data_IF_063219050800
#
_entry.id   IF_063219050800
#
_cell.length_a   1.000
_cell.length_b   1.000
_cell.length_c   1.000
_cell.angle_alpha   90.00
_cell.angle_beta   90.00
_cell.angle_gamma   90.00
#
_symmetry.space_group_name_H-M   'P 1'
#
loop_
_entity.id
_entity.type
_entity.pdbx_description
1 polymer ?
#
# COMPACT_ATOMS: atom_id res chain seq x y z
N UNK A 1 23.56 -14.10 -21.96
CA UNK A 1 22.09 -12.98 -21.80
C UNK A 1 21.03 -14.29 -21.81
N UNK A 2 20.66 -15.11 -20.99
CA UNK A 2 19.76 -15.79 -21.09
C UNK A 2 18.36 -14.89 -20.48
N UNK A 3 17.00 -14.86 -21.11
CA UNK A 3 15.58 -14.01 -20.72
C UNK A 3 14.98 -14.99 -20.28
N UNK A 4 15.20 -14.43 -18.71
CA UNK A 4 14.17 -14.74 -18.09
C UNK A 4 12.35 -14.92 -18.68
N UNK A 5 11.35 -15.83 -18.28
CA UNK A 5 10.49 -16.02 -18.67
C UNK A 5 9.76 -15.84 -17.42
N UNK A 6 8.96 -14.99 -16.77
CA UNK A 6 8.77 -14.45 -15.28
C UNK A 6 6.97 -15.49 -15.50
N UNK A 7 6.74 -16.33 -15.20
CA UNK A 7 5.45 -16.78 -14.31
C UNK A 7 4.85 -16.01 -13.47
N UNK A 8 4.24 -15.03 -14.09
CA UNK A 8 3.40 -13.96 -12.67
C UNK A 8 2.13 -14.63 -12.69
N UNK A 9 1.77 -14.98 -11.30
CA UNK A 9 0.60 -16.04 -10.87
C UNK A 9 -0.56 -14.44 -10.68
N UNK A 10 -0.93 -13.83 -11.82
CA UNK A 10 -2.06 -12.91 -11.96
C UNK A 10 -3.53 -13.96 -11.48
N UNK A 11 -3.74 -13.50 -9.75
CA UNK A 11 -4.87 -13.88 -9.57
C UNK A 11 -6.05 -13.09 -10.04
N UNK A 12 -6.52 -13.18 -11.21
CA UNK A 12 -7.90 -12.38 -11.82
C UNK A 12 -8.77 -12.63 -10.85
N UNK A 13 -9.70 -11.86 -9.86
CA UNK A 13 -10.72 -12.32 -9.30
C UNK A 13 -11.69 -11.62 -10.47
N UNK A 14 -12.11 -11.97 -11.33
CA UNK A 14 -13.17 -11.62 -11.88
C UNK A 14 -14.48 -12.28 -11.28
N UNK A 15 -15.49 -11.03 -11.14
CA UNK A 15 -16.94 -11.24 -10.51
C UNK A 15 -17.48 -10.73 -12.63
N UNK A 16 -17.93 -11.72 -12.79
CA UNK A 16 -19.44 -11.18 -14.21
C UNK A 16 -20.80 -9.99 -13.30
N UNK A 17 -20.61 -8.93 -14.14
CA UNK A 17 -21.85 -8.87 -14.34
C UNK A 17 -22.56 -8.43 -15.65
N UNK A 18 -23.94 -8.93 -15.53
CA UNK A 18 -24.81 -9.44 -16.37
C UNK A 18 -25.31 -7.71 -16.87
N UNK A 19 -24.75 -7.80 -18.20
CA UNK A 19 -25.58 -6.28 -19.04
C UNK A 19 -27.16 -6.62 -19.40
N UNK A 20 -27.77 -5.94 -19.23
CA UNK A 20 -28.88 -5.40 -19.41
C UNK A 20 -28.82 -4.22 -20.05
N UNK A 21 -29.77 -3.53 -21.35
CA UNK A 21 -29.51 -2.49 -21.80
C UNK A 21 -30.54 -1.57 -21.29
N UNK A 22 -30.05 -0.12 -20.78
CA UNK A 22 -30.65 0.75 -20.29
C UNK A 22 -30.48 2.09 -19.38
N UNK A 23 -29.48 1.44 -18.74
CA UNK A 23 -28.83 2.10 -17.75
C UNK A 23 -27.51 2.44 -16.83
N UNK A 24 -26.56 2.94 -18.07
CA UNK A 24 -24.77 3.09 -17.72
C UNK A 24 -25.21 2.65 -16.47
N UNK A 25 -24.83 2.10 -15.78
CA UNK A 25 -23.98 2.12 -13.93
C UNK A 25 -23.37 3.06 -13.72
N UNK A 26 -23.90 4.29 -12.77
CA UNK A 26 -23.02 5.09 -12.00
C UNK A 26 -21.64 4.53 -11.87
N UNK A 27 -20.42 5.21 -12.92
CA UNK A 27 -19.31 4.93 -12.34
C UNK A 27 -18.69 4.20 -10.93
N UNK A 28 -18.41 2.95 -11.38
CA UNK A 28 -17.96 2.10 -9.29
C UNK A 28 -16.46 2.38 -9.47
N UNK A 29 -16.04 3.68 -8.45
CA UNK A 29 -14.93 3.84 -8.00
C UNK A 29 -14.72 2.41 -6.73
N UNK A 30 -13.34 2.42 -7.27
CA UNK A 30 -13.01 1.24 -6.31
C UNK A 30 -11.49 2.44 -5.43
N UNK A 31 -11.80 2.51 -4.21
CA UNK A 31 -10.51 2.97 -3.22
C UNK A 31 -9.69 2.15 -2.34
N UNK A 32 -8.34 1.79 -2.23
CA UNK A 32 -7.58 1.37 -1.77
C UNK A 32 -7.33 1.70 -0.41
N UNK A 33 -7.93 1.01 0.54
CA UNK A 33 -8.08 1.43 1.88
C UNK A 33 -7.34 0.20 2.86
N UNK A 34 -7.18 -0.97 2.35
CA UNK A 34 -5.71 -1.66 3.15
C UNK A 34 -5.24 -2.74 2.31
N UNK A 35 -4.38 -3.42 2.80
CA UNK A 35 -3.66 -4.54 2.75
C UNK A 35 -3.03 -5.16 3.83
N UNK A 36 -2.59 -6.36 3.20
CA UNK A 36 -2.21 -7.23 4.47
C UNK A 36 -0.93 -8.37 3.98
N UNK A 37 -0.11 -8.74 4.03
CA UNK A 37 0.59 -10.06 3.85
C UNK A 37 1.07 -10.55 4.73
N UNK A 38 1.08 -11.92 5.43
CA UNK A 38 1.80 -12.57 6.15
C UNK A 38 2.25 -13.80 5.95
N UNK A 39 3.48 -13.91 5.98
CA UNK A 39 4.17 -15.42 5.67
C UNK A 39 3.61 -16.64 6.92
N UNK A 40 3.50 -17.85 6.60
CA UNK A 40 2.78 -18.78 7.18
C UNK A 40 3.45 -19.95 7.92
N UNK A 41 5.07 -19.86 7.84
CA UNK A 41 5.78 -20.99 8.68
C UNK A 41 6.56 -19.72 9.15
N UNK A 42 7.97 -19.23 8.49
CA UNK A 42 8.74 -18.31 8.91
C UNK A 42 9.05 -17.38 8.80
N UNK A 43 9.71 -15.99 9.25
CA UNK A 43 10.05 -14.75 8.34
C UNK A 43 10.36 -14.61 7.03
N UNK A 44 10.40 -14.07 6.37
CA UNK A 44 11.53 -13.93 5.07
C UNK A 44 12.18 -12.85 5.13
N UNK A 45 13.26 -12.53 3.59
CA UNK A 45 13.61 -11.23 3.19
C UNK A 45 12.41 -11.09 1.93
N UNK A 46 12.41 -9.98 1.78
CA UNK A 46 11.21 -9.10 0.73
C UNK A 46 12.30 -9.19 -0.59
N UNK A 47 11.81 -9.82 -1.60
CA UNK A 47 12.30 -9.51 -3.03
C UNK A 47 11.16 -9.16 -3.71
N UNK A 48 10.26 -9.29 -3.66
CA UNK A 48 8.46 -8.77 -4.33
C UNK A 48 7.77 -8.53 -3.47
N UNK A 49 7.02 -7.33 -3.46
CA UNK A 49 5.87 -6.84 -2.59
C UNK A 49 5.42 -5.56 -3.61
N UNK A 50 4.06 -6.04 -3.67
CA UNK A 50 2.54 -4.80 -3.61
C UNK A 50 1.20 -4.95 -3.89
N UNK A 51 0.80 -4.00 -3.58
CA UNK A 51 -1.00 -4.34 -3.56
C UNK A 51 -1.03 -3.43 -4.25
N UNK A 52 -2.15 -3.35 -4.81
CA UNK A 52 -3.14 -2.52 -5.72
C UNK A 52 -4.86 -3.29 -6.51
N UNK A 53 -5.48 -2.34 -6.97
CA UNK A 53 -6.73 -2.71 -7.54
C UNK A 53 -6.15 -3.01 -9.55
N UNK A 54 -6.57 -3.62 -9.78
CA UNK A 54 -6.95 -3.91 -11.05
C UNK A 54 -8.38 -4.18 -11.83
N UNK A 55 -8.96 -2.68 -11.88
CA UNK A 55 -10.28 -2.56 -12.44
C UNK A 55 -11.28 -2.99 -10.78
N UNK A 56 -11.91 -3.96 -10.91
CA UNK A 56 -12.59 -4.79 -9.79
C UNK A 56 -11.84 -5.88 -9.04
N UNK A 57 -10.77 -5.82 -9.99
CA UNK A 57 -9.68 -7.09 -8.94
C UNK A 57 -8.65 -6.56 -8.32
N UNK A 58 -8.50 -7.13 -6.79
CA UNK A 58 -7.33 -6.90 -6.21
C UNK A 58 -6.25 -8.11 -7.03
N UNK A 59 -5.40 -7.20 -6.64
CA UNK A 59 -3.98 -7.39 -7.07
C UNK A 59 -2.56 -7.27 -5.97
N UNK A 60 -2.14 -8.52 -5.84
CA UNK A 60 -1.36 -8.81 -4.57
C UNK A 60 -0.01 -9.33 -5.21
N UNK A 61 0.87 -8.91 -4.79
CA UNK A 61 2.41 -9.35 -4.77
C UNK A 61 3.46 -9.84 -3.68
N UNK A 62 3.53 -10.64 -3.74
CA UNK A 62 4.92 -11.17 -3.10
C UNK A 62 5.70 -12.18 -2.87
N UNK A 63 6.71 -11.88 -2.85
CA UNK A 63 7.81 -12.83 -3.61
C UNK A 63 8.98 -12.46 -2.07
N UNK A 64 9.18 -13.70 -1.39
CA UNK A 64 9.94 -14.10 0.04
C UNK A 64 11.67 -14.43 -1.13
N UNK A 65 12.83 -13.99 -0.38
CA UNK A 65 13.86 -14.20 -0.67
C UNK A 65 14.27 -15.93 0.24
N UNK A 66 15.49 -16.27 0.47
CA UNK A 66 15.85 -17.47 1.19
C UNK A 66 15.58 -16.89 2.45
N UNK A 67 15.71 -18.30 3.38
CA UNK A 67 14.86 -18.07 4.93
C UNK A 67 16.35 -17.02 5.73
N UNK A 68 15.55 -17.26 6.78
CA UNK A 68 17.07 -16.90 7.62
C UNK A 68 18.59 -17.62 7.53
N UNK A 69 18.07 -18.75 7.17
CA UNK A 69 19.24 -19.74 7.50
C UNK A 69 19.76 -20.17 6.03
N UNK A 70 19.24 -19.09 5.23
CA UNK A 70 20.18 -19.27 3.92
C UNK A 70 19.62 -20.64 2.95
N UNK A 71 18.90 -21.11 3.23
CA UNK A 71 18.04 -21.97 2.68
C UNK A 71 16.72 -21.29 1.60
N UNK A 72 16.74 -22.17 0.81
CA UNK A 72 15.88 -21.74 -0.52
C UNK A 72 14.61 -22.08 0.05
N UNK A 73 13.48 -20.93 0.43
CA UNK A 73 12.33 -20.80 1.11
C UNK A 73 10.80 -20.94 0.18
N UNK A 74 10.42 -21.67 0.10
CA UNK A 74 8.73 -21.51 0.33
C UNK A 74 7.79 -21.89 1.34
N UNK A 75 7.25 -20.57 1.38
CA UNK A 75 6.53 -20.80 2.85
C UNK A 75 4.74 -20.09 1.48
N UNK A 76 4.08 -20.62 2.49
CA UNK A 76 2.80 -20.27 2.42
C UNK A 76 2.73 -18.40 2.41
N UNK A 77 1.91 -17.29 2.25
CA UNK A 77 1.02 -16.18 2.62
C UNK A 77 0.06 -16.18 2.28
N UNK A 78 -0.39 -15.72 3.55
CA UNK A 78 -1.68 -15.24 3.70
C UNK A 78 -2.10 -13.80 3.58
N UNK A 79 -2.93 -13.50 2.76
CA UNK A 79 -3.22 -12.08 2.09
C UNK A 79 -4.79 -11.22 2.50
N UNK A 80 -4.41 -9.96 2.57
CA UNK A 80 -6.14 -9.06 2.49
C UNK A 80 -5.48 -8.23 1.77
N UNK A 81 -6.57 -7.56 1.17
CA UNK A 81 -7.05 -6.55 0.44
C UNK A 81 -8.35 -6.24 0.62
N UNK A 82 -8.28 -4.69 0.76
CA UNK A 82 -9.59 -3.82 1.41
C UNK A 82 -9.51 -2.80 0.39
N UNK A 83 -11.11 -2.36 0.31
CA UNK A 83 -10.85 -1.62 -1.13
C UNK A 83 -12.76 -0.88 -0.62
N UNK A 84 -12.45 0.50 -0.57
CA UNK A 84 -14.22 1.01 -0.74
C UNK A 84 -14.56 1.01 -1.74
N UNK A 85 -15.82 0.70 -2.70
CA UNK A 85 -17.00 0.62 -3.46
C UNK A 85 -17.55 1.87 -3.46
N UNK A 86 -17.54 3.31 -4.66
CA UNK A 86 -17.60 4.33 -4.02
C UNK A 86 -18.61 4.43 -5.21
N UNK A 87 -19.72 5.05 -5.54
CA UNK A 87 -20.32 5.63 -6.80
C UNK A 87 -21.57 6.76 -6.73
N UNK A 88 -21.40 7.56 -7.50
CA UNK A 88 -21.80 8.75 -7.58
C UNK A 88 -22.13 9.44 -9.17
N UNK A 89 -22.83 9.67 -9.82
CA UNK A 89 -23.25 10.61 -10.46
C UNK A 89 -22.50 12.30 -10.61
N UNK A 90 -21.73 12.35 -9.08
CA UNK A 90 -20.72 13.84 -9.15
C UNK A 90 -19.50 13.52 -9.06
N UNK A 91 -19.07 12.37 -9.50
CA UNK A 91 -17.66 11.79 -9.65
C UNK A 91 -17.31 11.38 -10.84
N UNK A 92 -16.01 12.03 -11.44
CA UNK A 92 -15.16 11.52 -12.21
C UNK A 92 -13.84 10.79 -12.06
N UNK A 93 -13.47 9.84 -12.86
CA UNK A 93 -12.44 9.29 -12.42
C UNK A 93 -11.54 8.80 -13.43
N UNK A 94 -10.10 8.94 -12.69
CA UNK A 94 -9.04 8.60 -14.18
C UNK A 94 -7.96 8.18 -13.33
N UNK A 95 -7.45 7.02 -13.78
CA UNK A 95 -6.39 5.88 -13.13
C UNK A 95 -5.00 6.09 -14.48
N UNK A 96 -3.71 6.19 -13.98
CA UNK A 96 -2.63 6.36 -13.87
C UNK A 96 -1.95 5.31 -13.29
N UNK A 97 -0.59 5.26 -13.64
CA UNK A 97 0.91 5.08 -12.99
C UNK A 97 1.90 5.54 -13.51
N UNK A 98 2.79 6.02 -12.49
CA UNK A 98 4.08 6.28 -12.79
C UNK A 98 5.23 5.68 -13.79
N UNK A 99 5.78 6.36 -14.28
CA UNK A 99 7.23 5.45 -14.74
C UNK A 99 7.51 4.40 -13.97
N UNK A 100 8.58 3.68 -14.20
CA UNK A 100 9.09 2.42 -13.27
C UNK A 100 10.40 3.69 -12.35
N UNK A 101 10.34 3.79 -11.45
CA UNK A 101 11.24 4.15 -10.20
C UNK A 101 11.94 3.53 -9.89
N UNK A 102 13.40 3.82 -10.22
CA UNK A 102 14.33 3.28 -9.85
C UNK A 102 15.15 3.94 -8.09
N UNK A 103 15.07 2.71 -7.59
CA UNK A 103 15.53 3.42 -6.04
C UNK A 103 16.74 2.68 -5.57
N UNK A 104 17.27 3.39 -5.01
CA UNK A 104 19.03 2.98 -4.45
C UNK A 104 19.49 3.75 -3.35
N UNK A 105 19.77 3.13 -2.63
CA UNK A 105 20.24 3.29 -1.05
C UNK A 105 21.37 2.69 -0.24
N UNK A 106 21.70 2.90 0.59
CA UNK A 106 22.46 2.62 1.52
C UNK A 106 21.92 1.68 2.87
N UNK A 107 22.85 0.85 3.95
CA UNK A 107 22.57 0.79 5.25
C UNK A 107 22.06 1.89 6.22
N UNK A 108 22.73 3.25 6.11
CA UNK A 108 22.67 4.60 6.65
C UNK A 108 21.63 5.32 5.94
N UNK A 109 21.19 5.34 4.60
CA UNK A 109 20.13 6.01 3.67
C UNK A 109 18.68 5.42 3.54
N UNK A 110 17.67 5.47 3.74
CA UNK A 110 16.80 5.19 2.79
C UNK A 110 16.87 5.13 1.16
N UNK A 111 16.45 4.06 0.68
CA UNK A 111 16.41 4.38 -1.04
C UNK A 111 14.74 5.07 -1.46
N UNK A 112 14.90 6.50 -1.94
CA UNK A 112 13.52 7.01 -1.53
C UNK A 112 13.70 7.24 -3.45
N UNK A 113 12.22 7.74 -4.00
CA UNK A 113 12.19 7.75 -5.68
C UNK A 113 10.88 8.46 -5.15
N UNK A 114 10.96 9.72 -6.10
CA UNK A 114 10.37 10.47 -6.43
C UNK A 114 9.96 10.63 -7.78
N UNK A 115 8.72 11.16 -8.15
CA UNK A 115 8.34 11.70 -9.61
C UNK A 115 7.24 12.46 -9.71
N UNK A 116 7.32 13.30 -10.29
CA UNK A 116 6.13 14.84 -10.55
C UNK A 116 4.89 13.80 -11.79
N UNK A 117 3.94 13.81 -11.39
CA UNK A 117 3.35 13.24 -12.61
C UNK A 117 2.46 14.60 -12.82
N UNK A 118 1.86 14.98 -14.25
CA UNK A 118 0.98 15.84 -14.52
C UNK A 118 -0.13 15.11 -15.50
N UNK A 119 -1.42 15.10 -15.11
CA UNK A 119 -2.95 14.95 -15.70
C UNK A 119 -2.95 16.00 -16.55
N UNK A 120 -3.50 16.17 -17.88
CA UNK A 120 -4.02 16.80 -18.19
C UNK A 120 -5.36 16.67 -18.24
N UNK A 121 -6.45 17.68 -17.35
CA UNK A 121 -7.76 17.26 -16.99
C UNK A 121 -8.48 17.45 -18.23
N UNK A 122 -8.45 18.17 -19.54
CA UNK A 122 -9.39 18.08 -20.69
C UNK A 122 -9.26 16.36 -20.99
N UNK A 123 -7.98 15.41 -21.43
CA UNK A 123 -8.30 14.72 -21.68
C UNK A 123 -8.01 13.50 -20.94
N UNK A 124 -8.07 13.24 -19.63
CA UNK A 124 -8.76 12.66 -18.61
C UNK A 124 -10.06 13.01 -18.62
N UNK A 125 -10.90 13.81 -19.52
CA UNK A 125 -12.13 13.62 -18.92
C UNK A 125 -12.70 14.51 -17.66
N UNK A 126 -11.91 15.29 -16.83
CA UNK A 126 -11.76 16.06 -15.91
C UNK A 126 -12.02 17.73 -15.78
N UNK A 127 -12.26 18.25 -16.84
CA UNK A 127 -12.26 19.18 -17.57
C UNK A 127 -13.30 20.12 -16.27
N UNK A 128 -14.59 19.24 -16.63
CA UNK A 128 -15.78 20.13 -15.73
C UNK A 128 -15.49 20.11 -14.34
N UNK A 129 -14.58 19.02 -13.62
CA UNK A 129 -14.48 19.36 -12.43
C UNK A 129 -13.39 20.04 -11.32
N UNK A 130 -14.42 20.60 -9.68
CA UNK A 130 -13.83 21.74 -9.35
C UNK A 130 -13.42 21.52 -8.55
N UNK A 131 -13.01 20.24 -8.07
CA UNK A 131 -12.60 19.59 -6.55
C UNK A 131 -11.56 18.41 -6.99
N UNK A 132 -10.77 18.15 -6.49
CA UNK A 132 -9.75 16.38 -7.02
C UNK A 132 -9.31 16.31 -6.08
N UNK A 133 -9.07 15.17 -6.16
CA UNK A 133 -8.68 14.21 -4.92
C UNK A 133 -7.31 13.07 -5.83
N UNK A 134 -6.31 12.78 -5.16
CA UNK A 134 -5.82 11.58 -5.74
C UNK A 134 -5.40 10.77 -4.70
N UNK A 135 -5.81 9.44 -4.51
CA UNK A 135 -5.56 8.33 -4.19
C UNK A 135 -4.46 7.44 -4.23
N UNK A 136 -3.93 6.54 -3.48
CA UNK A 136 -3.26 5.59 -4.43
C UNK A 136 -4.10 4.11 -4.45
N UNK A 137 -4.31 3.84 -5.79
CA UNK A 137 -4.39 2.89 -6.42
C UNK A 137 -3.53 1.44 -6.02
N UNK A 138 -2.49 1.75 -5.80
CA UNK A 138 -1.34 0.54 -5.38
C UNK A 138 0.15 0.71 -5.58
N UNK A 139 0.85 0.11 -4.89
CA UNK A 139 2.41 0.03 -5.70
C UNK A 139 2.59 -1.61 -5.85
N UNK A 140 3.96 -1.22 -6.46
CA UNK A 140 5.03 -2.44 -6.49
C UNK A 140 6.28 -1.58 -6.23
N UNK A 141 6.98 -3.13 -5.76
CA UNK A 141 8.79 -3.06 -5.60
C UNK A 141 8.74 -4.18 -6.10
N UNK A 142 10.39 -4.17 -6.78
CA UNK A 142 10.71 -5.40 -6.73
C UNK A 142 12.51 -4.88 -6.55
N UNK A 143 13.17 -5.79 -5.63
CA UNK A 143 14.66 -5.64 -5.65
C UNK A 143 15.32 -5.96 -6.83
N UNK A 144 16.38 -5.25 -6.85
CA UNK A 144 17.01 -5.63 -8.17
C UNK A 144 17.94 -6.91 -8.13
N UNK A 145 18.21 -6.95 -9.26
CA UNK A 145 19.28 -8.07 -9.65
C UNK A 145 20.59 -8.69 -8.77
N UNK A 146 20.98 -6.89 -7.76
CA UNK A 146 21.89 -7.41 -7.28
C UNK A 146 21.93 -7.93 -5.92
N UNK A 147 20.75 -8.11 -5.86
CA UNK A 147 20.34 -9.27 -4.43
C UNK A 147 18.79 -10.27 -4.79
N UNK A 148 19.28 -11.29 -5.21
CA UNK A 148 18.25 -12.07 -5.99
C UNK A 148 18.42 -13.03 -4.90
N UNK A 149 18.35 -12.82 -3.94
CA UNK A 149 17.46 -13.34 -2.20
C UNK A 149 16.77 -12.10 -1.54
N UNK A 150 16.44 -11.07 -2.32
CA UNK A 150 15.65 -9.82 -1.88
C UNK A 150 17.02 -9.35 -0.46
N UNK A 151 16.10 -8.53 0.50
CA UNK A 151 16.79 -8.17 1.66
C UNK A 151 15.68 -8.02 2.81
N UNK A 152 16.21 -7.27 3.87
CA UNK A 152 15.83 -7.47 5.35
C UNK A 152 15.20 -6.45 5.39
N UNK A 153 14.25 -5.88 4.86
CA UNK A 153 13.24 -4.34 5.19
C UNK A 153 13.43 -4.18 6.49
N UNK A 154 13.95 -2.82 6.90
CA UNK A 154 13.75 -1.96 8.01
C UNK A 154 12.52 -0.87 7.62
N UNK A 155 11.73 -0.91 6.53
CA UNK A 155 11.17 0.20 5.81
C UNK A 155 10.14 -0.05 4.95
N UNK A 156 9.04 0.54 4.94
CA UNK A 156 8.67 1.06 3.39
C UNK A 156 7.78 1.24 3.09
N UNK A 157 7.72 2.33 2.29
CA UNK A 157 6.09 3.02 2.18
C UNK A 157 6.41 3.57 0.59
N UNK A 158 4.63 3.92 0.24
CA UNK A 158 4.01 4.31 -1.34
C UNK A 158 3.27 5.78 -0.42
N UNK A 159 3.34 6.60 -1.53
CA UNK A 159 2.80 7.74 -1.12
C UNK A 159 2.48 8.58 -2.93
N UNK A 160 1.20 9.46 -2.74
CA UNK A 160 0.92 10.32 -3.45
C UNK A 160 0.50 11.43 -2.85
N UNK A 161 1.21 12.76 -3.07
CA UNK A 161 1.15 13.96 -2.15
C UNK A 161 0.96 15.38 -3.00
N UNK A 162 0.78 16.42 -2.17
CA UNK A 162 0.59 17.79 -3.02
C UNK A 162 0.08 18.09 -4.48
N UNK A 163 -1.20 17.39 -4.04
CA UNK A 163 -2.18 16.86 -5.64
C UNK A 163 -2.41 19.03 -5.95
N UNK A 164 -2.12 19.42 -7.14
CA UNK A 164 -2.71 20.90 -7.44
C UNK A 164 -2.90 21.03 -8.69
N UNK A 165 -4.51 21.47 -8.73
CA UNK A 165 -4.79 21.69 -10.25
C UNK A 165 -4.54 23.17 -10.57
N UNK A 166 -4.12 23.91 -11.72
CA UNK A 166 -3.80 24.69 -12.31
C UNK A 166 -3.72 24.76 -13.81
N UNK A 167 -4.35 26.21 -14.69
CA UNK A 167 -4.13 26.02 -15.84
C UNK A 167 -4.48 24.46 -16.81
N UNK A 168 -5.46 23.88 -16.49
CA UNK A 168 -5.98 22.60 -17.16
C UNK A 168 -5.24 21.40 -16.63
N UNK A 169 -4.26 21.57 -15.85
CA UNK A 169 -3.69 20.56 -15.35
C UNK A 169 -3.93 19.68 -14.06
N UNK A 170 -3.82 18.82 -13.40
CA UNK A 170 -3.19 18.44 -12.26
C UNK A 170 -2.33 17.74 -11.73
N UNK A 171 -1.00 18.30 -10.84
CA UNK A 171 0.37 17.73 -10.79
C UNK A 171 -0.13 17.49 -9.20
N UNK A 172 0.62 16.30 -9.37
CA UNK A 172 0.98 15.77 -7.75
C UNK A 172 2.13 15.17 -7.53
N UNK A 173 2.67 14.55 -6.27
CA UNK A 173 4.09 13.82 -6.32
C UNK A 173 4.08 12.43 -6.17
N UNK A 174 4.39 11.67 -6.79
CA UNK A 174 4.18 10.05 -6.33
C UNK A 174 5.64 9.95 -5.73
N UNK A 175 5.53 8.93 -4.88
CA UNK A 175 6.73 8.30 -4.21
C UNK A 175 6.74 7.16 -3.54
N UNK A 176 8.04 6.20 -4.08
CA UNK A 176 8.33 4.95 -3.34
C UNK A 176 9.73 5.38 -2.46
N UNK A 177 9.51 4.52 -1.49
CA UNK A 177 10.61 3.98 0.04
C UNK A 177 10.75 2.91 0.36
N UNK A 178 12.33 2.34 0.20
CA UNK A 178 12.23 1.23 1.13
C UNK A 178 13.74 1.39 1.46
N UNK A 179 13.54 0.85 2.94
CA UNK A 179 14.75 0.78 3.56
C UNK A 179 15.62 -0.76 4.04
N UNK A 180 17.07 -1.16 3.51
CA UNK A 180 17.22 -2.23 3.92
C UNK A 180 18.12 -1.84 5.85
N UNK A 181 17.73 -2.95 6.62
CA UNK A 181 18.32 -3.00 7.46
C UNK A 181 18.90 -3.97 8.18
N UNK A 182 20.47 -4.05 9.11
CA UNK A 182 21.19 -5.13 9.22
C UNK A 182 20.27 -5.96 10.27
N UNK A 183 20.12 -7.48 10.23
CA UNK A 183 19.72 -8.33 10.92
C UNK A 183 20.69 -9.16 11.86
N UNK A 184 20.28 -9.46 13.09
CA UNK A 184 21.72 -10.16 14.41
C UNK A 184 22.51 -11.39 13.56
N UNK A 185 21.41 -12.28 12.75
CA UNK A 185 22.01 -13.77 12.78
C UNK A 185 23.01 -13.39 10.83
N UNK A 186 22.87 -12.24 10.22
CA UNK A 186 23.55 -12.34 9.03
C UNK A 186 23.78 -11.01 8.81
N UNK A 187 25.47 -10.01 8.86
CA UNK A 187 25.13 -9.16 8.67
C UNK A 187 24.66 -9.17 7.19
N UNK A 188 24.25 -7.92 6.86
CA UNK A 188 23.68 -8.15 5.24
C UNK A 188 24.67 -6.89 4.84
N UNK A 189 25.88 -7.22 4.74
CA UNK A 189 26.98 -6.41 4.29
C UNK A 189 26.55 -5.93 3.03
N UNK A 190 25.57 -5.22 2.60
CA UNK A 190 25.14 -4.13 1.65
C UNK A 190 25.65 -2.91 1.40
N UNK A 191 26.64 -2.75 0.85
CA UNK A 191 27.31 -1.62 0.75
C UNK A 191 26.23 -0.32 -0.17
N UNK A 192 25.48 -1.20 -0.93
CA UNK A 192 24.35 -0.38 -1.60
C UNK A 192 23.20 -1.76 -1.56
N UNK A 193 21.77 -1.21 -2.00
CA UNK A 193 20.76 -1.88 -2.25
C UNK A 193 19.77 -0.96 -3.55
N UNK A 194 19.34 -1.94 -4.02
CA UNK A 194 18.07 -1.11 -5.31
C UNK A 194 16.97 -1.83 -5.19
N UNK A 195 15.64 -1.34 -5.99
CA UNK A 195 15.19 -1.88 -6.37
C UNK A 195 13.98 -1.17 -7.28
N UNK A 196 13.09 -1.25 -7.53
CA UNK A 196 12.53 -0.71 -8.70
C UNK A 196 10.54 -1.03 -8.15
N UNK A 197 10.11 0.08 -8.82
CA UNK A 197 8.34 -0.32 -8.48
C UNK A 197 7.95 1.04 -9.10
N UNK A 198 6.45 0.38 -9.17
CA UNK A 198 5.80 1.40 -9.68
C UNK A 198 4.49 2.08 -8.34
N UNK A 199 4.13 3.43 -8.66
CA UNK A 199 3.12 3.69 -7.96
C UNK A 199 1.96 3.78 -8.81
N UNK A 200 0.84 3.33 -8.37
CA UNK A 200 -0.49 3.52 -9.16
C UNK A 200 -1.55 4.28 -8.51
N UNK A 201 -2.14 5.22 -9.42
CA UNK A 201 -2.78 6.17 -8.57
C UNK A 201 -4.68 6.43 -9.57
N UNK A 202 -5.47 6.71 -8.54
CA UNK A 202 -7.01 7.29 -8.98
C UNK A 202 -6.78 8.83 -8.93
N UNK A 203 -6.73 9.74 -10.08
CA UNK A 203 -7.35 10.97 -9.72
C UNK A 203 -8.86 10.86 -9.64
N UNK A 204 -9.43 11.92 -9.05
CA UNK A 204 -10.61 11.67 -8.67
C UNK A 204 -11.35 13.44 -8.68
N UNK A 205 -12.17 13.40 -9.60
CA UNK A 205 -12.66 15.04 -9.64
C UNK A 205 -14.15 14.70 -9.47
N UNK A 206 -14.28 15.99 -8.33
CA UNK A 206 -16.00 16.18 -8.26
C UNK A 206 -16.35 17.73 -8.97
N UNK A 207 -17.60 17.24 -10.03
CA UNK A 207 -18.34 18.10 -10.46
C UNK A 207 -18.78 19.05 -9.15
N UNK A 208 -19.48 18.49 -7.62
CA UNK A 208 -19.67 18.95 -6.68
C UNK A 208 -19.36 18.14 -5.55
N UNK A 209 -18.57 19.22 -4.49
CA UNK A 209 -18.24 18.37 -3.29
C UNK A 209 -17.64 18.68 -2.32
N UNK A 210 -16.76 17.71 -1.91
CA UNK A 210 -15.45 18.36 -0.52
C UNK A 210 -14.62 17.12 -0.72
N UNK A 211 -13.21 17.88 -0.03
CA UNK A 211 -12.17 16.87 -0.26
C UNK A 211 -11.70 17.30 0.71
N UNK A 212 -11.34 16.60 1.81
CA UNK A 212 -10.16 17.10 3.18
C UNK A 212 -9.44 15.73 2.96
N UNK A 213 -8.08 16.36 3.48
CA UNK A 213 -7.27 15.26 3.90
C UNK A 213 -6.65 15.40 5.50
N UNK A 214 -6.46 14.03 5.61
CA UNK A 214 -5.79 14.04 7.17
C UNK A 214 -4.51 12.80 6.71
N UNK A 215 -4.25 13.31 8.16
CA UNK A 215 -2.67 12.27 8.40
C UNK A 215 -2.39 11.76 9.54
N UNK A 216 -1.81 10.30 9.56
CA UNK A 216 -2.17 9.74 10.58
C UNK A 216 -1.12 9.05 10.83
N UNK A 217 -0.63 8.41 12.34
CA UNK A 217 0.26 7.97 12.98
C UNK A 217 0.82 7.78 14.06
N UNK A 218 1.66 6.65 14.70
CA UNK A 218 2.05 6.54 15.87
C UNK A 218 3.36 5.46 15.74
N UNK A 219 3.60 5.32 17.35
CA UNK A 219 4.58 4.67 17.41
C UNK A 219 4.29 3.22 18.26
N UNK A 220 4.95 1.77 17.92
CA UNK A 220 4.69 0.82 18.60
C UNK A 220 6.07 0.73 19.16
N UNK A 221 6.16 0.29 20.79
CA UNK A 221 6.96 0.09 21.44
C UNK A 221 7.06 -1.05 21.63
N UNK A 222 8.70 -2.05 21.56
CA UNK A 222 7.97 -3.13 22.04
C UNK A 222 9.45 -3.95 22.88
N UNK A 223 9.35 -3.86 24.20
CA UNK A 223 10.18 -4.25 25.05
C UNK A 223 10.36 -5.86 24.36
N UNK A 224 12.30 -5.74 25.14
CA UNK A 224 12.73 -7.35 24.94
C UNK A 224 11.69 -8.30 25.51
N UNK A 225 11.93 -9.35 24.86
CA UNK A 225 11.08 -10.66 25.15
C UNK A 225 9.56 -10.88 24.99
N UNK A 226 9.00 -9.73 24.00
CA UNK A 226 8.08 -9.58 23.76
C UNK A 226 7.85 -10.20 22.25
N UNK A 227 6.57 -10.86 22.08
CA UNK A 227 6.63 -11.44 20.45
C UNK A 227 5.60 -9.99 19.82
N UNK A 228 6.17 -9.29 18.85
CA UNK A 228 4.87 -8.07 18.22
C UNK A 228 4.32 -8.88 17.89
N UNK A 229 3.84 -10.13 17.35
CA UNK A 229 3.27 -10.94 16.54
C UNK A 229 1.61 -10.59 17.17
N UNK A 230 1.35 -10.23 18.41
CA UNK A 230 0.37 -9.76 19.22
C UNK A 230 0.31 -8.47 19.68
N UNK A 231 1.10 -7.70 19.68
CA UNK A 231 0.93 -5.97 19.84
C UNK A 231 0.75 -5.08 18.91
N UNK A 232 -0.73 -4.82 18.62
CA UNK A 232 -1.31 -3.87 17.77
C UNK A 232 -1.74 -2.86 18.64
N UNK A 233 -1.75 -1.46 17.95
CA UNK A 233 -1.94 -0.12 18.59
C UNK A 233 -3.23 -0.19 19.05
N UNK A 234 -3.30 0.79 20.26
CA UNK A 234 -4.31 1.07 20.93
C UNK A 234 -5.69 1.12 20.41
N UNK A 235 -7.01 0.95 20.71
CA UNK A 235 -7.75 1.27 19.82
C UNK A 235 -7.62 2.77 20.00
N UNK A 236 -7.52 3.20 20.85
CA UNK A 236 -7.44 5.64 20.72
C UNK A 236 -6.04 5.74 19.43
N UNK A 237 -5.24 4.94 19.68
CA UNK A 237 -4.12 5.49 19.17
C UNK A 237 -4.51 5.12 17.29
N UNK A 238 -5.41 3.72 16.95
CA UNK A 238 -6.02 3.53 15.46
C UNK A 238 -6.93 4.35 15.18
N UNK A 239 -8.43 5.00 16.02
CA UNK A 239 -9.06 5.55 15.77
C UNK A 239 -8.63 7.00 14.93
N UNK A 240 -8.90 7.00 14.03
CA UNK A 240 -8.99 8.12 12.95
C UNK A 240 -10.52 9.34 12.72
N UNK A 241 -10.05 10.42 13.05
CA UNK A 241 -11.08 11.31 12.30
C UNK A 241 -11.13 12.00 11.65
N UNK A 242 -11.91 12.02 10.23
CA UNK A 242 -11.52 13.67 9.55
C UNK A 242 -12.92 14.20 9.25
N UNK A 243 -12.11 15.66 9.34
CA UNK A 243 -13.46 16.24 9.60
C UNK A 243 -13.97 16.80 8.51
N UNK A 244 -15.55 16.89 7.99
CA UNK A 244 -15.39 16.79 6.22
C UNK A 244 -16.17 18.08 6.28
N UNK A 245 -17.19 18.18 5.36
CA UNK A 245 -18.19 19.37 5.02
C UNK A 245 -19.72 18.92 5.57
N UNK A 246 -20.14 19.37 6.48
CA UNK A 246 -21.52 19.32 6.42
C UNK A 246 -22.22 19.29 5.90
N UNK A 247 -23.87 18.67 5.71
CA UNK A 247 -24.50 18.10 4.66
C UNK A 247 -24.77 17.74 3.53
N UNK A 248 -23.24 17.12 2.85
CA UNK A 248 -23.10 15.83 2.15
C UNK A 248 -23.55 14.71 2.34
N UNK A 249 -24.12 13.87 1.41
CA UNK A 249 -24.97 12.90 2.36
C UNK A 249 -24.22 11.38 2.14
N UNK A 250 -22.93 11.22 1.15
CA UNK A 250 -21.92 10.13 1.26
C UNK A 250 -20.70 10.66 1.48
N UNK A 251 -20.01 9.86 1.86
CA UNK A 251 -18.05 10.09 2.67
C UNK A 251 -17.95 8.83 2.10
N UNK A 252 -16.76 8.61 1.31
CA UNK A 252 -15.88 8.05 1.32
C UNK A 252 -14.49 8.12 1.51
N UNK A 253 -13.61 6.83 1.84
CA UNK A 253 -11.74 7.44 2.09
C UNK A 253 -11.20 6.64 1.52
N UNK A 254 -10.34 7.36 1.04
CA UNK A 254 -9.19 6.33 0.06
C UNK A 254 -7.36 7.18 0.82
N UNK A 255 -6.65 5.83 0.77
CA UNK A 255 -5.45 5.87 1.13
C UNK A 255 -4.87 6.97 0.34
N UNK A 256 -3.89 7.55 0.56
CA UNK A 256 -3.12 8.42 -0.14
C UNK A 256 -1.73 8.51 0.44
N UNK A 257 -1.40 7.63 1.20
CA UNK A 257 -0.04 7.14 1.33
C UNK A 257 -0.14 6.25 3.12
N UNK A 258 1.17 5.41 2.78
CA UNK A 258 1.59 5.24 3.94
C UNK A 258 2.76 4.73 4.25
N UNK A 259 3.57 4.72 5.38
CA UNK A 259 5.04 4.79 5.82
C UNK A 259 5.11 4.15 7.04
N UNK A 260 6.20 3.06 6.28
CA UNK A 260 6.27 1.61 8.08
C UNK A 260 7.84 2.28 7.88
N UNK A 261 8.15 2.31 9.38
CA UNK A 261 9.98 2.14 9.54
C UNK A 261 9.97 1.23 11.33
N UNK A 262 11.41 0.53 10.78
CA UNK A 262 11.78 0.13 12.51
C UNK A 262 12.57 1.05 12.99
N UNK A 263 12.35 2.16 13.84
CA UNK A 263 13.22 2.69 14.62
C UNK A 263 15.05 2.50 14.63
N UNK A 264 15.86 2.89 13.98
CA UNK A 264 17.04 2.61 14.02
C UNK A 264 18.06 2.88 15.41
N UNK A 265 17.43 3.89 16.20
CA UNK A 265 17.88 4.64 17.25
C UNK A 265 17.96 3.47 18.60
N UNK A 266 16.46 2.78 18.42
CA UNK A 266 16.19 2.03 19.45
C UNK A 266 16.72 0.99 19.57
N UNK A 267 17.13 0.37 17.98
CA UNK A 267 18.30 -1.25 18.07
C UNK A 267 18.95 -1.16 17.55
N UNK A 268 19.95 -1.73 18.01
CA UNK A 268 21.32 -2.70 17.61
C UNK A 268 20.98 -3.53 15.72
N UNK A 269 20.14 -4.05 15.95
CA UNK A 269 19.62 -4.52 14.76
C UNK A 269 18.19 -3.68 14.18
N UNK A 270 18.00 -2.99 13.58
CA UNK A 270 16.96 -2.35 13.08
C UNK A 270 16.38 -2.99 11.81
N UNK A 271 16.79 -3.99 11.19
CA UNK A 271 16.57 -4.80 9.68
C UNK A 271 15.61 -6.05 10.80
N UNK A 272 14.88 -6.62 9.88
CA UNK A 272 14.21 -7.93 10.40
C UNK A 272 13.40 -8.85 9.22
N UNK A 273 13.74 -10.07 9.13
CA UNK A 273 12.45 -10.78 8.41
C UNK A 273 11.62 -10.60 8.81
N UNK A 274 10.91 -9.98 7.76
CA UNK A 274 9.31 -9.67 7.22
C UNK A 274 8.36 -10.69 7.54
N UNK A 275 7.36 -10.77 8.94
CA UNK A 275 6.71 -11.69 8.97
C UNK A 275 5.50 -11.51 8.54
N UNK A 276 4.70 -10.19 8.96
CA UNK A 276 3.67 -9.82 8.53
C UNK A 276 3.93 -8.05 8.21
N UNK A 277 3.17 -7.75 7.37
CA UNK A 277 2.99 -6.16 6.92
C UNK A 277 1.31 -6.33 6.60
N UNK A 278 0.91 -4.93 7.30
CA UNK A 278 -1.03 -4.70 6.88
C UNK A 278 -0.85 -3.31 7.21
N UNK A 279 -1.34 -2.43 6.00
CA UNK A 279 -2.68 -1.17 6.35
C UNK A 279 -3.54 -1.46 6.27
N UNK A 280 -4.62 -1.48 7.27
CA UNK A 280 -6.02 -2.01 7.55
C UNK A 280 -7.10 -1.13 7.83
N UNK A 281 -7.81 -0.55 6.88
CA UNK A 281 -8.96 0.25 7.68
C UNK A 281 -10.26 -0.49 8.03
N UNK A 282 -10.63 0.17 8.68
CA UNK A 282 -12.22 -0.83 9.64
C UNK A 282 -13.06 0.37 10.10
N UNK A 283 -14.37 -0.30 10.65
CA UNK A 283 -15.09 0.04 11.17
C UNK A 283 -15.83 1.80 10.96
N UNK A 284 -16.03 2.09 9.71
CA UNK A 284 -16.40 3.10 9.23
C UNK A 284 -17.63 3.70 9.67
N UNK A 285 -17.86 5.20 10.17
CA UNK A 285 -19.20 5.56 10.59
C UNK A 285 -18.95 6.69 10.05
N UNK A 286 -19.53 7.05 9.00
CA UNK A 286 -20.12 8.47 7.98
C UNK A 286 -20.64 9.09 9.04
N UNK A 287 -21.14 10.71 9.33
CA UNK A 287 -22.36 11.69 10.20
C UNK A 287 -22.80 12.59 9.01
N UNK A 288 -23.52 12.23 8.25
CA UNK A 288 -23.74 13.51 6.91
C UNK A 288 -24.25 14.59 7.87
N UNK A 289 -24.51 14.81 9.10
CA UNK A 289 -24.97 16.01 9.90
C UNK A 289 -23.51 17.19 10.17
N UNK A 290 -22.54 15.98 10.58
CA UNK A 290 -21.94 17.35 10.84
C UNK A 290 -20.56 16.84 9.95
N UNK A 291 -20.70 15.94 8.94
CA UNK A 291 -19.46 15.93 7.57
C UNK A 291 -18.60 14.62 8.04
N UNK A 292 -18.41 13.97 9.91
CA UNK A 292 -17.44 13.81 10.33
C UNK A 292 -17.29 12.33 9.59
N UNK A 293 -16.29 11.76 9.67
CA UNK A 293 -15.81 10.09 9.18
C UNK A 293 -14.99 9.56 9.82
N UNK A 294 -15.61 8.96 10.70
CA UNK A 294 -14.38 8.03 12.02
C UNK A 294 -14.63 6.99 11.46
N UNK A 295 -13.13 5.86 11.53
CA UNK A 295 -12.49 4.76 10.92
C UNK A 295 -11.18 4.64 12.42
N UNK A 296 -11.23 3.13 11.60
CA UNK A 296 -9.80 2.63 12.56
C UNK A 296 -9.19 2.62 11.41
N UNK A 297 -7.51 2.74 11.78
CA UNK A 297 -6.77 2.75 10.96
C UNK A 297 -6.10 1.23 11.89
N UNK A 298 -5.25 0.38 11.47
CA UNK A 298 -4.23 -0.41 12.16
C UNK A 298 -2.86 -0.87 10.83
N UNK A 299 -1.75 -0.05 10.88
CA UNK A 299 -0.58 -0.29 10.58
C UNK A 299 0.03 -1.13 11.33
N UNK A 300 0.50 -2.31 10.85
CA UNK A 300 1.37 -3.22 11.51
C UNK A 300 2.28 -3.91 10.79
N UNK A 301 3.52 -4.19 11.05
CA UNK A 301 4.95 -4.64 10.83
C UNK A 301 5.55 -5.81 11.74
N UNK A 302 6.09 -6.91 11.39
CA UNK A 302 5.89 -7.57 12.21
C UNK A 302 6.99 -8.86 11.89
N UNK A 303 7.79 -9.26 12.88
CA UNK A 303 8.87 -10.44 12.77
C UNK A 303 7.96 -11.44 13.76
N UNK A 304 7.88 -13.02 13.23
CA UNK A 304 7.88 -14.04 14.13
C UNK A 304 8.41 -14.07 14.74
N UNK A 305 8.57 -14.49 16.41
CA UNK A 305 9.73 -14.72 16.77
C UNK A 305 10.23 -13.89 17.97
N UNK A 306 9.99 -14.20 19.57
CA UNK A 306 10.82 -12.97 20.84
C UNK A 306 11.86 -12.22 20.32
N UNK A 307 11.60 -11.28 20.19
CA UNK A 307 12.65 -10.65 20.31
C UNK A 307 13.67 -10.15 21.35
N UNK A 308 14.71 -10.62 21.08
CA UNK A 308 15.66 -10.65 22.45
C UNK A 308 16.02 -8.94 22.57
N UNK A 309 15.72 -8.32 21.72
CA UNK A 309 15.58 -6.92 22.18
C UNK A 309 15.05 -5.79 21.84
N UNK A 310 14.51 -4.82 22.44
CA UNK A 310 13.92 -3.79 22.33
C UNK A 310 13.75 -3.31 20.63
N UNK A 311 12.64 -3.01 20.45
CA UNK A 311 12.00 -2.51 19.41
C UNK A 311 10.81 -1.27 19.00
N UNK A 312 11.09 -0.25 18.13
CA UNK A 312 9.67 0.21 17.79
C UNK A 312 9.72 0.21 16.20
N UNK A 313 8.45 0.18 16.22
CA UNK A 313 8.01 0.46 14.83
C UNK A 313 7.24 2.27 14.94
N UNK A 314 7.62 2.62 13.48
CA UNK A 314 7.09 3.59 13.63
C UNK A 314 6.18 3.44 12.28
N UNK A 315 4.69 3.86 12.48
CA UNK A 315 3.78 3.98 11.22
C UNK A 315 3.11 5.13 11.15
N UNK A 316 3.09 5.55 9.54
CA UNK A 316 2.06 6.85 9.28
C UNK A 316 1.09 6.43 8.51
N UNK A 317 0.32 6.59 7.72
CA UNK A 317 -0.87 6.42 7.10
C UNK A 317 -1.60 8.53 6.94
N UNK A 318 -2.09 8.58 5.24
CA UNK A 318 -2.42 9.42 4.93
C UNK A 318 -3.34 9.13 4.07
N UNK A 319 -4.94 10.30 4.86
CA UNK A 319 -5.90 9.68 3.49
C UNK A 319 -6.80 10.96 3.57
N UNK A 320 -8.01 10.42 1.91
CA UNK A 320 -8.52 11.76 1.85
C UNK A 320 -9.74 11.33 2.45
N UNK A 321 -10.51 12.17 2.84
CA UNK A 321 -12.17 12.42 3.02
C UNK A 321 -12.67 12.97 1.42
N UNK A 322 -13.33 11.93 0.74
CA UNK A 322 -14.34 12.46 -0.69
C UNK A 322 -15.76 12.42 -0.32
N UNK A 323 -16.15 14.05 -0.63
CA UNK A 323 -17.79 13.89 -0.02
C UNK A 323 -18.45 14.30 -1.37
N UNK A 324 -19.93 13.92 -1.27
CA UNK A 324 -20.72 14.14 -2.19
C UNK A 324 -22.37 13.81 -2.27
N UNK A 325 -22.98 15.19 -2.65
CA UNK A 325 -24.45 15.17 -2.25
C UNK A 325 -25.16 13.79 -2.63
N UNK A 326 -24.81 12.98 -3.52
CA UNK A 326 -25.52 12.01 -3.91
C UNK A 326 -24.73 10.21 -3.61
N UNK A 327 -24.83 9.37 -3.10
CA UNK A 327 -24.11 8.56 -4.20
C UNK A 327 -24.20 7.02 -2.93
N UNK A 328 -23.55 5.97 -3.24
CA UNK A 328 -23.55 4.86 -2.05
C UNK A 328 -22.33 4.72 -1.57
N UNK A 329 -21.73 3.83 -0.58
CA UNK A 329 -20.13 3.64 -0.41
C UNK A 329 -20.78 2.44 0.35
N UNK A 330 -19.85 1.18 -0.17
CA UNK A 330 -19.71 -0.41 0.18
C UNK A 330 -18.32 -0.22 0.67
N UNK A 331 -17.98 -0.76 1.59
CA UNK A 331 -16.38 -1.45 2.04
C UNK A 331 -16.57 -2.53 1.62
N UNK A 332 -15.28 -3.33 1.19
CA UNK A 332 -15.39 -4.66 0.65
C UNK A 332 -13.93 -5.18 1.40
N UNK A 333 -13.60 -6.48 1.48
CA UNK A 333 -12.73 -6.91 1.97
C UNK A 333 -12.26 -8.47 1.01
N UNK A 334 -11.75 -8.80 0.62
CA UNK A 334 -11.19 -9.99 0.29
C UNK A 334 -9.77 -10.47 1.39
N UNK A 335 -10.19 -11.87 1.78
CA UNK A 335 -8.91 -12.30 2.12
C UNK A 335 -8.75 -13.89 1.14
N UNK A 336 -7.62 -14.02 1.17
CA UNK A 336 -7.21 -15.03 0.17
C UNK A 336 -5.57 -15.78 1.31
N UNK A 337 -5.04 -17.45 0.54
CA UNK A 337 -4.12 -18.07 0.69
C UNK A 337 -3.32 -17.63 -0.62
N UNK A 338 -2.14 -17.81 -0.51
CA UNK A 338 -1.37 -17.59 -2.09
C UNK A 338 -0.17 -18.47 -1.51
N UNK A 339 -0.09 -19.73 -2.06
CA UNK A 339 1.52 -20.60 -1.98
C UNK A 339 2.64 -19.59 -2.70
N UNK A 340 3.15 -18.88 -1.77
CA UNK A 340 4.17 -18.43 -2.81
C UNK A 340 5.54 -18.91 -3.11
N UNK A 341 5.17 -19.51 -4.34
CA UNK A 341 6.35 -19.91 -5.50
C UNK A 341 6.97 -19.54 -5.91
N UNK A 342 8.19 -19.81 -5.59
CA UNK A 342 9.71 -19.10 -6.51
C UNK A 342 9.14 -20.16 -7.89
N UNK A 343 8.52 -19.35 -8.95
CA UNK A 343 9.08 -20.00 -9.80
C UNK A 343 10.09 -20.49 -10.35
N UNK A 344 11.05 -21.17 -9.99
CA UNK A 344 12.42 -21.66 -10.67
C UNK A 344 12.19 -22.47 -12.11
N UNK A 345 12.14 -21.81 -13.81
CA UNK A 345 12.09 -22.93 -14.50
C UNK A 345 14.20 -22.96 -14.14
N UNK A 346 14.08 -24.36 -14.25
CA UNK A 346 15.73 -24.88 -14.60
C UNK A 346 16.08 -24.84 -15.77
N UNK A 347 17.38 -24.08 -15.65
CA UNK A 347 18.53 -24.48 -16.31
C UNK A 347 18.85 -25.56 -16.30
N UNK A 348 18.79 -26.59 -17.07
CA UNK A 348 19.35 -28.18 -17.50
C UNK A 348 20.91 -27.77 -17.05
N UNK A 349 21.33 -28.80 -16.19
CA UNK A 349 22.37 -29.24 -15.68
C UNK A 349 23.34 -29.48 -17.01
N UNK A 350 24.00 -28.59 -17.48
CA UNK A 350 25.51 -28.81 -18.84
C UNK A 350 27.06 -29.11 -18.04
#
# INVERSE_FOLDING_TARGET
MTARIWVVALLVLAGCPGSGPGDDPAPDVRLLDGFGFRWQERPHRINKIGAGLDGAAGVLTLEGGSWADGQEASDAATHSLHHTAFSSDQVVIHHGETPLLTLAGSPSQAATAETQVSVPLAEAGLAACSQFAVVLRGFDLDTDLTHEDGYTTRGIGARVKDASAAEGVLTFTARLRIEAGAVPDRIQDLASYGATGRVRYTVIGLLSGAVTAKSHGYTLSYPAGVDPSQEHATAGQQTVVIQGTPGLAAGAVGLTGFDFRLNPDTSLYPGRYMREISVRDYDFAYASGTGALTFKCDGYFSNSGPVTWALENEFSASFVLIQVASGTVVHQSHEGTQTAVQTWVGLDPQ
#
